data_IF_204041831137
#
_entry.id   IF_204041831137
#
_cell.length_a   1.000
_cell.length_b   1.000
_cell.length_c   1.000
_cell.angle_alpha   90.00
_cell.angle_beta   90.00
_cell.angle_gamma   90.00
#
_symmetry.space_group_name_H-M   'P 1'
#
loop_
_entity.id
_entity.type
_entity.pdbx_description
1 polymer ?
#
# COMPACT_ATOMS: atom_id res chain seq x y z
N UNK A 1 -21.19 8.61 11.16
CA UNK A 1 -20.44 9.38 10.31
C UNK A 1 -19.12 8.64 10.28
N UNK A 2 -19.15 8.39 9.24
CA UNK A 2 -17.39 7.55 9.06
C UNK A 2 -16.37 8.65 9.16
N UNK A 3 -15.45 8.38 10.29
CA UNK A 3 -14.37 9.44 10.50
C UNK A 3 -13.12 9.29 9.26
N UNK A 4 -12.90 10.47 8.73
CA UNK A 4 -11.75 10.90 8.02
C UNK A 4 -10.31 9.69 8.09
N UNK A 5 -10.47 9.36 9.62
CA UNK A 5 -8.86 8.38 10.01
C UNK A 5 -9.36 7.26 9.08
N UNK A 6 -10.79 6.90 9.13
CA UNK A 6 -11.10 5.23 8.72
C UNK A 6 -11.20 5.21 7.01
N UNK A 7 -11.71 6.71 6.78
CA UNK A 7 -11.16 6.44 5.20
C UNK A 7 -9.91 6.64 4.53
N UNK A 8 -9.28 7.18 5.57
CA UNK A 8 -7.85 7.01 5.35
C UNK A 8 -7.19 5.71 4.87
N UNK A 9 -7.66 5.34 6.01
CA UNK A 9 -7.10 3.68 6.06
C UNK A 9 -7.57 2.68 5.07
N UNK A 10 -8.78 2.89 3.98
CA UNK A 10 -9.66 2.32 3.00
C UNK A 10 -8.65 2.73 1.94
N UNK A 11 -8.64 3.79 1.69
CA UNK A 11 -7.51 4.13 0.65
C UNK A 11 -6.09 3.59 0.43
N UNK A 12 -5.72 3.80 1.89
CA UNK A 12 -4.20 2.94 1.78
C UNK A 12 -4.16 1.69 1.80
N UNK A 13 -5.22 0.59 1.69
CA UNK A 13 -5.03 -0.57 1.77
C UNK A 13 -5.39 -0.81 0.27
N UNK A 14 -6.27 0.02 -0.16
CA UNK A 14 -6.76 -0.06 -1.44
C UNK A 14 -5.22 -0.05 -2.62
N UNK A 15 -4.91 1.07 -2.24
CA UNK A 15 -3.30 1.58 -3.15
C UNK A 15 -2.48 0.60 -3.43
N UNK A 16 -2.91 -0.37 -1.86
CA UNK A 16 -1.20 -1.37 -1.64
C UNK A 16 -1.58 -2.45 -2.61
N UNK A 17 -3.17 -2.85 -2.38
CA UNK A 17 -3.51 -3.99 -2.71
C UNK A 17 -3.69 -4.02 -4.75
N UNK A 18 -3.31 -2.42 -5.08
CA UNK A 18 -3.27 -1.82 -6.59
C UNK A 18 -1.83 -2.41 -6.65
N UNK A 19 -0.92 -1.72 -6.19
CA UNK A 19 0.43 -2.06 -6.23
C UNK A 19 1.04 -3.37 -6.55
N UNK A 20 0.10 -3.96 -5.86
CA UNK A 20 0.52 -5.37 -5.61
C UNK A 20 0.05 -6.52 -6.59
N UNK A 21 -0.83 -5.91 -7.28
CA UNK A 21 -1.48 -6.48 -8.56
C UNK A 21 -0.74 -5.94 -9.61
N UNK A 22 -0.03 -4.31 -9.71
CA UNK A 22 0.49 -4.04 -11.49
C UNK A 22 2.24 -4.89 -11.10
N UNK A 23 2.51 -4.71 -9.44
CA UNK A 23 4.12 -5.45 -9.49
C UNK A 23 4.20 -6.59 -9.88
N UNK A 24 3.45 -6.97 -9.49
CA UNK A 24 3.13 -9.03 -10.19
C UNK A 24 2.86 -9.14 -11.40
N UNK A 25 2.24 -8.46 -12.40
CA UNK A 25 2.06 -8.79 -13.56
C UNK A 25 3.27 -8.22 -14.41
N UNK A 26 3.64 -7.54 -13.88
CA UNK A 26 5.62 -6.56 -13.97
C UNK A 26 6.80 -7.90 -13.50
N UNK A 27 6.66 -8.57 -12.82
CA UNK A 27 7.44 -9.81 -12.37
C UNK A 27 7.97 -9.38 -11.33
N UNK A 28 7.70 -8.10 -10.59
CA UNK A 28 8.17 -7.83 -9.42
C UNK A 28 7.53 -8.26 -7.83
N UNK A 29 8.76 -8.28 -7.19
CA UNK A 29 8.21 -8.75 -5.62
C UNK A 29 8.06 -7.83 -4.83
N UNK A 30 6.62 -7.37 -3.89
CA UNK A 30 6.65 -6.39 -3.68
C UNK A 30 6.76 -6.56 -1.63
N UNK A 31 7.73 -5.42 -1.01
CA UNK A 31 7.77 -5.73 0.26
C UNK A 31 7.22 -4.23 0.94
N UNK A 32 6.52 -4.74 2.23
CA UNK A 32 5.82 -3.15 3.22
C UNK A 32 6.92 -2.84 4.12
N UNK A 33 6.94 -1.63 4.26
CA UNK A 33 8.14 -1.18 5.55
C UNK A 33 6.94 -0.05 5.92
N UNK A 34 6.52 -0.41 7.12
CA UNK A 34 5.71 0.84 7.93
C UNK A 34 7.15 2.03 8.18
N UNK A 35 6.38 3.17 8.28
CA UNK A 35 6.61 4.34 8.74
C UNK A 35 6.32 4.91 10.13
N UNK A 36 6.90 5.84 10.89
CA UNK A 36 7.02 5.99 11.98
C UNK A 36 5.59 7.18 11.95
N UNK A 37 5.59 7.67 11.01
CA UNK A 37 4.02 8.49 10.68
C UNK A 37 2.84 7.94 10.40
N UNK A 38 3.14 6.98 10.18
CA UNK A 38 1.70 5.67 10.09
C UNK A 38 1.83 5.38 8.54
N UNK A 39 2.19 6.40 7.83
CA UNK A 39 2.75 6.00 6.28
C UNK A 39 3.04 4.71 5.77
N UNK A 40 3.42 4.49 4.71
CA UNK A 40 3.37 2.59 4.22
C UNK A 40 4.17 3.07 3.09
N UNK A 41 5.48 2.12 2.87
CA UNK A 41 6.70 2.44 2.00
C UNK A 41 6.47 1.13 1.36
N UNK A 42 6.13 1.23 -0.06
CA UNK A 42 6.13 -0.09 -0.91
C UNK A 42 7.57 -0.29 -1.59
N UNK A 43 8.17 -1.07 -1.62
CA UNK A 43 9.53 -1.55 -2.26
C UNK A 43 9.21 -2.74 -3.21
N UNK A 44 9.12 -2.27 -4.66
CA UNK A 44 9.24 -2.88 -5.61
C UNK A 44 11.03 -3.71 -6.19
N UNK A 45 11.17 -4.90 -5.87
CA UNK A 45 12.20 -5.49 -6.30
C UNK A 45 12.31 -6.70 -7.11
N UNK A 46 13.53 -6.65 -7.83
CA UNK A 46 13.09 -7.89 -9.62
C UNK A 46 13.89 -8.93 -9.21
#
# INVERSE_FOLDING_TARGET
KYDDAWLGRLKQAYGIEKVRKEAKKKGYRVSEQKLDDGRIRLVCRR
#
